data_IF_545052861133
#
_entry.id   IF_545052861133
#
_cell.length_a   1.000
_cell.length_b   1.000
_cell.length_c   1.000
_cell.angle_alpha   90.00
_cell.angle_beta   90.00
_cell.angle_gamma   90.00
#
_symmetry.space_group_name_H-M   'P 1'
#
loop_
_entity.id
_entity.type
_entity.pdbx_description
1 polymer ?
#
# COMPACT_ATOMS: atom_id res chain seq x y z
N UNK A 1 -9.64 -15.41 -3.49
CA UNK A 1 -10.66 -16.09 -4.51
C UNK A 1 -10.67 -17.77 -4.12
N UNK A 2 -11.61 -18.33 -4.66
CA UNK A 2 -11.76 -20.11 -3.95
C UNK A 2 -12.32 -20.72 -5.89
N UNK A 3 -11.53 -21.61 -5.66
CA UNK A 3 -12.24 -22.83 -7.06
C UNK A 3 -12.27 -24.24 -6.40
N UNK A 4 -12.74 -25.04 -6.82
CA UNK A 4 -13.10 -26.42 -6.35
C UNK A 4 -14.03 -26.89 -7.25
N UNK A 5 -13.72 -28.28 -7.81
CA UNK A 5 -14.78 -29.29 -7.93
C UNK A 5 -15.40 -29.16 -9.77
N UNK A 6 -15.41 -29.71 -9.94
CA UNK A 6 -16.25 -29.98 -11.45
C UNK A 6 -17.30 -30.28 -11.66
N UNK A 7 -18.16 -31.17 -11.11
CA UNK A 7 -19.57 -31.16 -10.74
C UNK A 7 -20.36 -31.07 -9.41
N UNK A 8 -21.93 -31.15 -9.56
CA UNK A 8 -22.17 -30.38 -7.66
C UNK A 8 -22.78 -31.54 -6.96
N UNK A 9 -22.53 -32.74 -7.69
CA UNK A 9 -22.98 -34.40 -6.71
C UNK A 9 -21.34 -35.05 -6.90
N UNK A 10 -20.20 -34.75 -6.79
CA UNK A 10 -19.34 -35.28 -6.81
C UNK A 10 -18.33 -34.19 -5.66
N UNK A 11 -17.81 -34.98 -4.58
CA UNK A 11 -16.80 -34.18 -3.62
C UNK A 11 -15.49 -33.61 -4.65
N UNK A 12 -15.02 -32.49 -4.22
CA UNK A 12 -13.86 -32.16 -5.08
C UNK A 12 -12.46 -32.94 -4.92
N UNK A 13 -11.85 -33.22 -5.75
CA UNK A 13 -10.54 -33.96 -5.35
C UNK A 13 -9.51 -33.04 -4.91
N UNK A 14 -9.47 -32.22 -5.50
CA UNK A 14 -8.70 -30.78 -5.82
C UNK A 14 -9.77 -29.07 -5.42
N UNK A 15 -8.89 -28.25 -4.92
CA UNK A 15 -9.65 -27.24 -4.16
C UNK A 15 -8.13 -26.43 -4.31
N UNK A 16 -8.57 -24.74 -4.82
CA UNK A 16 -7.66 -23.59 -4.37
C UNK A 16 -8.04 -22.45 -3.92
N UNK A 17 -7.49 -21.70 -2.80
CA UNK A 17 -7.74 -20.43 -2.62
C UNK A 17 -6.53 -20.01 -2.57
N UNK A 18 -6.80 -18.31 -3.08
CA UNK A 18 -5.99 -17.02 -3.28
C UNK A 18 -6.40 -16.28 -2.66
N UNK A 19 -5.27 -15.69 -1.72
CA UNK A 19 -5.36 -14.50 -1.18
C UNK A 19 -4.82 -13.25 -1.06
N UNK A 20 -4.98 -11.51 -1.14
CA UNK A 20 -4.24 -10.78 -1.13
C UNK A 20 -4.16 -10.30 0.00
N UNK A 21 -3.05 -10.63 0.87
CA UNK A 21 -3.13 -10.29 2.37
C UNK A 21 -1.81 -9.24 2.39
N UNK A 22 -2.19 -7.83 3.12
CA UNK A 22 -1.57 -6.87 3.62
C UNK A 22 -1.05 -6.63 4.99
N UNK A 23 0.19 -6.43 5.11
CA UNK A 23 0.54 -5.94 6.76
C UNK A 23 1.12 -4.39 6.71
N UNK A 24 0.89 -4.17 8.07
CA UNK A 24 1.41 -2.73 8.26
C UNK A 24 2.90 -2.53 8.42
N UNK A 25 3.51 -3.35 8.54
CA UNK A 25 4.98 -3.57 8.82
C UNK A 25 5.51 -4.85 8.00
N UNK A 26 6.70 -4.56 8.09
CA UNK A 26 7.89 -5.87 7.25
C UNK A 26 7.75 -6.59 7.88
N UNK A 27 8.71 -6.55 8.75
CA UNK A 27 8.43 -7.41 10.24
C UNK A 27 7.07 -8.43 10.32
N UNK A 28 5.74 -8.04 9.98
CA UNK A 28 5.15 -8.60 10.54
C UNK A 28 4.32 -10.01 9.48
N UNK A 29 5.34 -10.15 8.31
CA UNK A 29 5.34 -11.23 7.01
C UNK A 29 5.60 -12.47 7.62
N UNK A 30 6.53 -12.44 8.12
CA UNK A 30 7.87 -13.43 9.20
C UNK A 30 6.29 -14.42 10.03
N UNK A 31 6.09 -13.75 11.05
CA UNK A 31 4.98 -14.05 11.69
C UNK A 31 3.86 -14.77 11.04
N UNK A 32 3.69 -14.05 10.07
CA UNK A 32 2.00 -14.54 9.56
C UNK A 32 2.30 -15.56 8.93
N UNK A 33 3.66 -15.49 7.92
CA UNK A 33 3.88 -16.76 7.12
C UNK A 33 4.18 -17.91 8.25
N UNK A 34 4.74 -17.40 9.65
CA UNK A 34 4.90 -18.89 10.54
C UNK A 34 3.06 -19.13 10.98
N UNK A 35 2.48 -18.67 11.23
CA UNK A 35 1.29 -19.02 11.43
C UNK A 35 0.14 -19.57 10.33
N UNK A 36 0.49 -19.01 9.48
CA UNK A 36 -0.19 -19.77 8.08
C UNK A 36 0.26 -21.26 8.11
N UNK A 37 1.71 -21.25 8.11
CA UNK A 37 2.31 -22.66 8.10
C UNK A 37 2.28 -23.69 9.00
N UNK A 38 1.62 -23.01 10.37
CA UNK A 38 1.67 -23.88 11.27
C UNK A 38 0.13 -24.53 11.55
N UNK A 39 -0.98 -23.57 10.60
CA UNK A 39 -2.09 -23.47 10.79
C UNK A 39 -2.50 -24.78 9.05
N UNK A 40 -1.97 -24.76 8.42
CA UNK A 40 -2.29 -25.85 7.38
C UNK A 40 -1.71 -27.36 7.83
N UNK A 41 -0.92 -27.07 9.16
CA UNK A 41 -0.49 -28.62 9.48
C UNK A 41 -1.36 -29.38 10.20
N UNK A 42 -2.85 -28.26 10.88
CA UNK A 42 -3.73 -28.81 11.56
C UNK A 42 -5.18 -28.85 10.38
N UNK A 43 -5.24 -30.02 9.86
CA UNK A 43 -6.10 -30.89 8.16
C UNK A 43 -7.00 -31.16 9.31
N UNK A 44 -8.34 -30.67 8.89
CA UNK A 44 -9.79 -30.98 9.48
C UNK A 44 -10.12 -32.23 9.10
N UNK A 45 -9.67 -32.54 7.59
CA UNK A 45 -9.45 -33.86 7.22
C UNK A 45 -8.13 -34.69 7.22
N UNK A 46 -7.92 -35.74 7.31
CA UNK A 46 -6.71 -36.17 7.73
C UNK A 46 -5.96 -37.17 6.33
N UNK A 47 -7.35 -37.34 5.45
CA UNK A 47 -6.86 -37.71 4.10
C UNK A 47 -6.36 -36.83 2.86
N UNK A 48 -6.31 -35.34 3.29
CA UNK A 48 -6.08 -34.46 2.49
C UNK A 48 -4.18 -33.68 2.48
N UNK A 49 -3.89 -33.16 1.33
CA UNK A 49 -2.72 -32.82 1.22
C UNK A 49 -2.77 -31.06 1.15
N UNK A 50 -2.44 -30.38 2.02
CA UNK A 50 -2.05 -28.80 1.62
C UNK A 50 -0.45 -28.53 1.65
N UNK A 51 -0.50 -27.54 0.12
CA UNK A 51 0.23 -26.82 -0.04
C UNK A 51 -0.03 -25.36 0.04
N UNK A 52 1.39 -24.74 0.57
CA UNK A 52 0.68 -23.27 0.74
C UNK A 52 1.95 -22.12 0.32
N UNK A 53 1.94 -21.83 -0.81
CA UNK A 53 2.76 -20.95 -1.64
C UNK A 53 2.39 -19.56 -0.87
N UNK A 54 3.78 -18.73 -0.55
CA UNK A 54 3.27 -17.79 0.27
C UNK A 54 4.45 -16.62 -0.26
N UNK A 55 4.20 -15.62 -0.91
CA UNK A 55 5.04 -14.74 -1.70
C UNK A 55 4.48 -13.25 -1.07
N UNK A 56 5.85 -12.67 -0.85
CA UNK A 56 5.94 -11.60 -0.42
C UNK A 56 6.20 -10.26 -1.39
N UNK A 57 4.85 -9.87 -1.69
CA UNK A 57 5.23 -8.74 -3.43
C UNK A 57 5.74 -7.67 -2.69
N UNK A 58 4.97 -6.82 -3.12
CA UNK A 58 4.73 -5.23 -2.10
C UNK A 58 4.78 -4.89 -0.86
N UNK A 59 6.22 -4.24 -0.01
CA UNK A 59 6.18 -4.01 1.41
C UNK A 59 4.96 -2.72 1.27
N UNK A 60 4.91 -2.79 2.82
CA UNK A 60 3.86 -1.93 3.12
C UNK A 60 5.28 -0.45 2.94
N UNK A 61 4.20 1.07 2.66
CA UNK A 61 4.74 2.08 3.18
C UNK A 61 4.63 2.25 4.24
N UNK A 62 5.99 2.28 5.31
CA UNK A 62 5.74 2.79 6.95
C UNK A 62 5.34 3.91 7.27
N UNK A 63 5.15 4.45 7.71
CA UNK A 63 5.18 5.95 8.31
C UNK A 63 6.68 5.51 9.19
N UNK A 64 7.19 7.27 8.79
CA UNK A 64 8.77 7.45 9.50
C UNK A 64 8.10 8.82 9.88
N UNK A 65 9.42 9.35 11.17
CA UNK A 65 9.38 10.74 11.55
C UNK A 65 9.86 12.06 10.94
N UNK A 66 10.79 11.33 9.32
CA UNK A 66 11.12 12.07 8.37
C UNK A 66 10.42 12.47 7.02
N UNK A 67 9.64 11.42 7.22
CA UNK A 67 8.34 11.41 6.59
C UNK A 67 7.71 12.69 6.63
N UNK A 68 7.28 12.52 8.19
CA UNK A 68 6.27 13.07 8.68
C UNK A 68 6.55 14.77 8.76
N UNK A 69 8.06 15.34 8.93
CA UNK A 69 8.52 16.24 8.45
C UNK A 69 8.18 16.88 7.82
N UNK A 70 8.65 16.28 6.42
CA UNK A 70 8.17 16.35 5.00
C UNK A 70 6.77 16.33 4.36
N UNK A 71 6.06 15.76 5.16
CA UNK A 71 4.50 16.19 4.97
C UNK A 71 3.81 17.35 5.68
N UNK A 72 4.62 17.65 6.60
CA UNK A 72 4.36 18.35 7.36
C UNK A 72 4.10 20.15 6.23
N UNK A 73 5.79 20.17 6.02
CA UNK A 73 6.14 21.16 4.94
C UNK A 73 5.47 21.24 4.12
N UNK A 74 4.36 20.39 3.44
CA UNK A 74 3.89 20.40 2.32
C UNK A 74 2.73 20.84 2.77
N UNK A 75 2.25 20.39 3.93
CA UNK A 75 0.94 21.08 4.43
C UNK A 75 1.07 22.78 4.24
N UNK A 76 2.12 23.00 4.71
CA UNK A 76 2.67 24.80 5.25
C UNK A 76 2.66 25.20 3.27
N UNK A 77 3.64 24.45 2.86
CA UNK A 77 3.23 25.10 1.15
C UNK A 77 1.93 25.29 0.54
N UNK A 78 0.71 24.47 1.06
CA UNK A 78 -0.65 24.14 0.60
C UNK A 78 -1.11 25.33 1.00
N UNK A 79 -1.01 25.60 2.18
CA UNK A 79 -1.52 26.70 2.73
C UNK A 79 -1.27 28.28 2.61
N UNK A 80 -0.09 28.38 1.57
CA UNK A 80 0.24 29.72 1.39
C UNK A 80 -1.00 29.83 -0.10
N UNK A 81 -1.09 29.33 -0.69
CA UNK A 81 -2.33 29.02 -2.06
C UNK A 81 -3.83 28.85 -1.13
N UNK A 82 -3.92 29.26 0.05
CA UNK A 82 -5.04 29.15 0.62
C UNK A 82 -6.07 27.56 0.95
N UNK A 83 -5.52 26.52 0.17
CA UNK A 83 -5.69 25.18 0.05
C UNK A 83 -5.39 24.45 1.31
N UNK A 84 -6.68 23.73 2.22
CA UNK A 84 -6.06 22.29 2.67
C UNK A 84 -5.46 21.35 2.33
N UNK A 85 -3.91 20.52 3.02
CA UNK A 85 -3.31 19.23 2.42
C UNK A 85 -3.68 18.54 3.44
N UNK A 86 -4.98 17.50 3.29
CA UNK A 86 -5.00 16.37 4.08
C UNK A 86 -3.77 15.09 4.19
N UNK A 87 -2.85 14.83 5.38
CA UNK A 87 -1.97 13.74 5.48
C UNK A 87 -2.51 12.84 6.09
N UNK A 88 -2.38 11.54 5.59
CA UNK A 88 -2.59 10.00 6.13
C UNK A 88 -1.42 9.60 6.56
N UNK A 89 -1.33 9.56 7.90
CA UNK A 89 0.16 9.38 8.49
C UNK A 89 -0.21 7.73 8.96
N UNK A 90 -0.86 6.79 8.84
CA UNK A 90 -1.17 5.44 8.62
C UNK A 90 -1.03 4.98 7.35
N UNK A 91 -0.63 3.60 7.66
CA UNK A 91 -0.17 2.50 6.15
C UNK A 91 -1.32 2.53 5.28
N UNK A 92 -1.87 3.54 4.30
CA UNK A 92 -2.86 3.13 3.27
C UNK A 92 -2.79 1.54 2.96
N UNK A 93 -3.74 1.06 2.41
CA UNK A 93 -3.61 -0.45 2.11
C UNK A 93 -3.08 -0.78 0.72
N UNK A 94 -3.16 0.22 0.03
CA UNK A 94 -2.72 0.38 -1.69
C UNK A 94 -1.16 0.05 -1.56
N UNK A 95 -0.95 -0.78 -2.72
CA UNK A 95 0.14 -0.99 -2.72
C UNK A 95 1.07 0.13 -3.62
N UNK A 96 2.59 0.90 -3.15
CA UNK A 96 3.14 1.69 -4.14
C UNK A 96 4.64 1.45 -4.01
N UNK A 97 5.17 1.73 -4.94
CA UNK A 97 6.68 1.73 -5.18
C UNK A 97 7.48 2.72 -4.83
N UNK A 98 7.11 3.24 -4.04
CA UNK A 98 7.72 4.39 -2.78
C UNK A 98 8.15 3.63 -1.86
N UNK A 99 7.23 2.16 -1.52
CA UNK A 99 7.35 1.52 -0.27
C UNK A 99 8.67 1.03 -0.37
N UNK A 100 9.21 0.37 -1.97
CA UNK A 100 10.07 -0.34 -2.49
C UNK A 100 11.40 1.17 -2.41
N UNK A 101 11.26 2.17 -2.32
CA UNK A 101 12.17 3.31 -2.25
C UNK A 101 12.58 2.93 -0.67
N UNK A 102 11.69 2.84 0.11
CA UNK A 102 11.85 3.45 1.60
C UNK A 102 12.47 2.41 2.30
N UNK A 103 12.69 1.02 2.00
CA UNK A 103 12.89 -0.05 2.19
C UNK A 103 14.44 0.07 2.58
N UNK A 104 15.34 -0.43 3.89
CA UNK A 104 16.54 -0.31 4.71
C UNK A 104 16.68 0.95 4.31
N UNK A 105 16.91 2.25 4.72
CA UNK A 105 16.69 3.28 5.46
C UNK A 105 15.85 4.27 6.22
N UNK A 106 15.74 5.26 6.62
CA UNK A 106 15.72 6.36 7.38
C UNK A 106 15.08 7.23 6.85
N UNK A 107 15.13 7.57 5.56
CA UNK A 107 15.33 8.76 4.73
C UNK A 107 13.59 8.75 4.43
N UNK A 108 13.32 10.26 4.24
CA UNK A 108 11.34 10.22 4.18
C UNK A 108 11.77 10.08 2.68
N UNK A 109 10.24 9.23 2.33
CA UNK A 109 9.52 9.02 1.54
C UNK A 109 8.18 9.23 1.61
N UNK A 110 7.75 9.94 0.55
CA UNK A 110 6.04 10.63 0.78
C UNK A 110 5.59 10.02 -0.58
N UNK A 111 4.33 10.04 -0.47
CA UNK A 111 3.50 9.77 -1.75
C UNK A 111 2.20 10.45 -1.60
N UNK A 112 1.52 10.13 -2.36
CA UNK A 112 0.02 10.97 -2.68
C UNK A 112 0.02 12.28 -3.56
N UNK A 113 1.25 12.68 -3.80
CA UNK A 113 1.63 14.14 -4.75
C UNK A 113 0.84 14.18 -6.25
N UNK A 114 0.78 13.32 -6.61
CA UNK A 114 -0.02 12.93 -7.93
C UNK A 114 -1.58 14.31 -8.15
N UNK A 115 -2.13 14.06 -9.13
CA UNK A 115 -3.69 14.81 -9.40
C UNK A 115 -4.55 14.10 -8.23
N UNK A 116 -5.74 14.43 -8.24
CA UNK A 116 -6.94 14.13 -7.51
C UNK A 116 -7.60 13.57 -8.56
N UNK A 117 -7.77 12.18 -8.51
CA UNK A 117 -8.22 11.09 -9.33
C UNK A 117 -9.63 10.30 -8.72
N UNK A 118 -10.47 9.63 -8.85
CA UNK A 118 -11.05 8.55 -8.95
C UNK A 118 -11.78 7.89 -9.66
N UNK A 119 -12.08 6.74 -9.19
CA UNK A 119 -12.78 5.66 -10.11
C UNK A 119 -11.76 4.90 -10.09
N UNK A 120 -10.35 4.62 -9.15
CA UNK A 120 -9.38 3.68 -10.00
C UNK A 120 -9.75 2.32 -8.98
N UNK A 121 -9.52 1.32 -9.98
CA UNK A 121 -9.33 -0.29 -9.56
C UNK A 121 -11.26 -0.59 -9.09
N UNK A 122 -11.90 0.21 -9.62
CA UNK A 122 -13.34 -0.30 -9.91
C UNK A 122 -14.36 -0.12 -11.24
N UNK A 123 -15.35 -0.13 -10.75
CA UNK A 123 -16.08 -0.26 -12.10
C UNK A 123 -17.06 0.97 -12.63
N UNK A 124 -16.81 2.35 -11.67
CA UNK A 124 -16.72 3.44 -12.20
C UNK A 124 -16.27 4.03 -13.44
N UNK A 125 -15.79 5.29 -13.68
CA UNK A 125 -14.96 5.67 -15.22
C UNK A 125 -14.01 6.33 -14.30
N UNK A 126 -12.58 6.01 -14.72
CA UNK A 126 -11.52 6.65 -13.52
C UNK A 126 -11.32 8.20 -14.29
N UNK A 127 -11.29 9.06 -13.58
CA UNK A 127 -11.28 10.74 -14.26
C UNK A 127 -10.20 11.28 -13.56
N UNK A 128 -9.19 11.94 -13.52
CA UNK A 128 -8.71 13.57 -12.74
C UNK A 128 -9.59 14.54 -12.78
N UNK A 129 -9.46 15.31 -11.37
CA UNK A 129 -9.78 16.88 -11.45
C UNK A 129 -9.10 17.41 -12.01
N UNK A 130 -9.55 18.33 -12.91
CA UNK A 130 -8.56 19.29 -13.99
C UNK A 130 -8.33 20.21 -12.82
N UNK A 131 -9.14 20.70 -12.04
CA UNK A 131 -9.28 22.09 -10.94
C UNK A 131 -7.97 21.43 -9.64
N UNK A 132 -7.07 20.05 -9.61
CA UNK A 132 -6.30 19.64 -8.63
C UNK A 132 -4.83 20.07 -9.61
N UNK A 133 -4.61 20.02 -10.81
CA UNK A 133 -3.53 19.99 -11.86
C UNK A 133 -2.53 21.35 -11.19
N UNK A 134 -2.75 22.81 -11.24
CA UNK A 134 -2.16 23.89 -10.91
C UNK A 134 -1.70 23.77 -9.35
N UNK A 135 -2.51 23.85 -8.22
CA UNK A 135 -2.32 23.22 -7.25
C UNK A 135 -1.24 22.55 -6.67
N UNK A 136 -1.19 21.37 -7.24
CA UNK A 136 -0.62 19.86 -6.78
C UNK A 136 0.70 19.91 -8.08
N UNK A 137 1.08 20.79 -9.05
CA UNK A 137 2.14 20.80 -9.54
C UNK A 137 2.92 21.73 -8.94
N UNK A 138 2.27 23.39 -7.83
CA UNK A 138 2.84 24.29 -7.37
C UNK A 138 3.40 23.76 -6.40
N UNK A 139 2.89 22.57 -5.35
CA UNK A 139 2.71 22.25 -4.30
C UNK A 139 4.06 21.09 -4.66
N UNK A 140 4.57 20.08 -5.37
CA UNK A 140 5.32 19.03 -6.20
C UNK A 140 6.59 20.15 -6.27
N UNK A 141 6.79 21.33 -7.30
CA UNK A 141 8.02 22.20 -7.58
C UNK A 141 8.15 22.56 -6.61
N UNK A 142 7.36 23.61 -5.71
CA UNK A 142 8.06 23.77 -4.06
C UNK A 142 8.64 23.15 -3.29
N UNK A 143 8.03 21.62 -3.21
CA UNK A 143 8.72 20.82 -2.46
C UNK A 143 9.96 20.41 -2.91
N UNK A 144 9.95 19.97 -3.65
CA UNK A 144 11.45 20.11 -4.60
C UNK A 144 12.40 20.82 -4.37
N UNK A 145 12.29 22.39 -4.63
CA UNK A 145 12.94 23.05 -4.89
C UNK A 145 13.59 23.52 -3.07
N UNK A 146 12.48 23.45 -2.18
CA UNK A 146 12.65 23.59 -0.39
C UNK A 146 13.56 22.40 -0.11
N UNK A 147 13.28 21.28 -0.39
CA UNK A 147 14.44 20.07 -0.25
C UNK A 147 16.04 20.31 -0.76
N UNK A 148 15.65 20.87 -2.07
CA UNK A 148 17.10 20.67 -2.34
C UNK A 148 18.23 21.84 -2.11
N UNK A 149 16.53 22.92 -1.63
CA UNK A 149 17.85 24.17 -0.67
C UNK A 149 18.05 23.75 0.82
N UNK A 150 17.62 22.35 1.35
CA UNK A 150 17.79 22.10 2.74
C UNK A 150 16.56 22.59 3.63
N UNK A 151 16.06 23.55 3.24
CA UNK A 151 15.08 23.65 4.17
C UNK A 151 13.94 22.62 4.60
N UNK A 152 14.24 21.49 4.28
CA UNK A 152 13.55 20.23 5.02
C UNK A 152 14.85 19.40 5.15
N UNK A 153 14.73 19.13 6.73
CA UNK A 153 15.63 17.95 7.26
C UNK A 153 14.95 16.43 7.00
#
# INVERSE_FOLDING_TARGET
MVNGGTNRNVIPAEATGAADVRVIRVADYEGLEKKLRDTITKQLIAETKLDLTFERRRPPLQFNPASAAVAKHAQSIYSEIGLPLKVIETVAGGGTDAAFAALGHSKPVIEGFALKSHGAHSTEPEYVLIDSIEPRLYLATRLILDVSRGKVK
#
